data_IF_554794447444
#
_entry.id   IF_554794447444
#
_cell.length_a   1.000
_cell.length_b   1.000
_cell.length_c   1.000
_cell.angle_alpha   90.00
_cell.angle_beta   90.00
_cell.angle_gamma   90.00
#
_symmetry.space_group_name_H-M   'P 1'
#
loop_
_entity.id
_entity.type
_entity.pdbx_description
1 polymer ?
#
# COMPACT_ATOMS: atom_id res chain seq x y z
N UNK A 1 -35.17 23.60 -33.99
CA UNK A 1 -34.10 22.34 -34.00
C UNK A 1 -32.77 22.55 -33.57
N UNK A 2 -32.77 22.63 -32.49
CA UNK A 2 -31.02 22.90 -32.00
C UNK A 2 -30.50 21.48 -31.16
N UNK A 3 -31.22 20.48 -30.87
CA UNK A 3 -30.54 19.72 -29.81
C UNK A 3 -30.02 18.59 -30.78
N UNK A 4 -28.84 18.37 -31.43
CA UNK A 4 -28.36 17.55 -31.77
C UNK A 4 -26.89 17.56 -31.48
N UNK A 5 -25.78 17.97 -30.31
CA UNK A 5 -24.82 17.87 -30.46
C UNK A 5 -23.87 17.73 -28.85
N UNK A 6 -24.09 16.54 -28.20
CA UNK A 6 -24.02 16.34 -26.52
C UNK A 6 -22.87 15.17 -26.53
N UNK A 7 -23.20 14.61 -27.56
CA UNK A 7 -22.35 13.42 -28.21
C UNK A 7 -21.13 13.37 -28.36
N UNK A 8 -21.08 14.54 -29.62
CA UNK A 8 -19.69 14.57 -29.79
C UNK A 8 -18.70 15.82 -28.82
N UNK A 9 -19.64 16.04 -27.27
CA UNK A 9 -18.87 16.72 -26.33
C UNK A 9 -18.50 15.28 -25.56
N UNK A 10 -19.03 14.58 -25.35
CA UNK A 10 -19.18 13.37 -24.36
C UNK A 10 -17.82 12.88 -25.33
N UNK A 11 -17.58 12.18 -26.78
CA UNK A 11 -16.36 11.69 -26.88
C UNK A 11 -14.94 12.34 -26.88
N UNK A 12 -15.25 13.94 -26.82
CA UNK A 12 -14.04 14.97 -26.84
C UNK A 12 -13.56 14.45 -25.18
N UNK A 13 -14.68 14.58 -24.24
CA UNK A 13 -14.33 14.58 -22.77
C UNK A 13 -13.57 13.26 -22.73
N UNK A 14 -14.18 11.97 -23.10
CA UNK A 14 -13.58 10.83 -22.84
C UNK A 14 -12.42 10.65 -23.52
N UNK A 15 -12.07 10.89 -24.58
CA UNK A 15 -10.81 11.40 -25.36
C UNK A 15 -9.30 12.50 -24.40
N UNK A 16 -9.99 13.13 -24.16
CA UNK A 16 -9.66 14.12 -23.10
C UNK A 16 -9.05 13.27 -21.92
N UNK A 17 -9.48 12.57 -21.37
CA UNK A 17 -9.78 11.55 -19.98
C UNK A 17 -8.37 10.73 -20.44
N UNK A 18 -8.87 9.85 -21.23
CA UNK A 18 -7.67 8.99 -21.82
C UNK A 18 -6.70 9.50 -21.84
N UNK A 19 -6.28 10.72 -22.99
CA UNK A 19 -5.20 11.08 -22.99
C UNK A 19 -4.56 12.09 -21.86
N UNK A 20 -5.25 12.22 -20.93
CA UNK A 20 -4.26 12.92 -19.96
C UNK A 20 -4.28 11.57 -19.06
N UNK A 21 -4.74 10.46 -18.90
CA UNK A 21 -4.40 9.28 -18.03
C UNK A 21 -3.28 8.39 -18.66
N UNK A 22 -2.91 8.79 -20.22
CA UNK A 22 -1.69 8.30 -20.67
C UNK A 22 -0.42 9.33 -21.04
N UNK A 23 -1.10 10.46 -20.68
CA UNK A 23 0.27 11.29 -20.34
C UNK A 23 0.64 11.84 -19.31
N UNK A 24 0.25 11.41 -18.20
CA UNK A 24 0.58 11.68 -16.93
C UNK A 24 0.02 12.84 -16.33
N UNK A 25 -1.27 13.61 -16.94
CA UNK A 25 -1.65 14.53 -16.02
C UNK A 25 -3.21 14.68 -16.06
N UNK A 26 -3.95 13.22 -16.19
CA UNK A 26 -5.34 12.99 -15.64
C UNK A 26 -4.91 13.09 -14.17
N UNK A 27 -5.47 13.99 -13.45
CA UNK A 27 -6.03 14.23 -12.06
C UNK A 27 -4.60 13.60 -11.57
N UNK A 28 -3.04 13.32 -11.97
CA UNK A 28 -1.96 13.09 -11.58
C UNK A 28 -1.01 14.82 -10.66
N UNK A 29 -2.05 15.06 -10.06
CA UNK A 29 -1.84 15.78 -8.64
C UNK A 29 -0.34 14.47 -8.57
N UNK A 30 0.81 15.08 -7.94
CA UNK A 30 1.86 14.17 -7.56
C UNK A 30 1.48 12.83 -6.35
N UNK A 31 0.89 13.00 -6.15
CA UNK A 31 -0.52 12.01 -5.53
C UNK A 31 0.03 10.31 -6.19
N UNK A 32 -0.81 10.79 -7.71
CA UNK A 32 -1.17 9.05 -8.00
C UNK A 32 0.17 8.26 -8.71
N UNK A 33 1.31 9.12 -8.77
CA UNK A 33 2.77 8.72 -8.84
C UNK A 33 2.93 7.98 -7.93
N UNK A 34 3.07 8.73 -6.83
CA UNK A 34 3.74 8.76 -5.14
C UNK A 34 2.68 6.97 -4.71
N UNK A 35 0.97 6.98 -5.01
CA UNK A 35 0.32 5.86 -4.68
C UNK A 35 0.78 4.64 -5.38
N UNK A 36 0.95 4.69 -6.91
CA UNK A 36 1.00 3.26 -6.94
C UNK A 36 2.91 2.94 -7.04
N UNK A 37 3.95 4.09 -6.41
CA UNK A 37 5.23 3.61 -6.25
C UNK A 37 4.90 3.02 -4.55
N UNK A 38 4.12 3.26 -3.59
CA UNK A 38 3.70 3.50 -2.44
C UNK A 38 3.38 1.69 -2.15
N UNK A 39 2.50 1.59 -3.20
CA UNK A 39 1.22 0.59 -2.91
C UNK A 39 2.21 -0.68 -3.54
N UNK A 40 3.32 -0.77 -4.98
CA UNK A 40 3.97 -1.85 -5.23
C UNK A 40 5.15 -2.10 -4.18
N UNK A 41 5.70 -1.01 -3.36
CA UNK A 41 6.42 -0.98 -2.09
C UNK A 41 6.06 -2.19 -0.71
N UNK A 42 5.29 -1.55 -0.31
CA UNK A 42 4.52 -1.72 0.80
C UNK A 42 3.75 -3.63 0.17
N UNK A 43 3.49 -4.00 -0.94
CA UNK A 43 3.13 -5.07 -1.21
C UNK A 43 4.10 -6.03 -1.18
N UNK A 44 5.04 -5.79 -1.70
CA UNK A 44 6.31 -6.15 -1.06
C UNK A 44 6.75 -6.39 0.04
N UNK A 45 7.06 -5.37 0.50
CA UNK A 45 7.23 -5.72 2.50
C UNK A 45 6.88 -6.49 2.80
N UNK A 46 5.11 -6.21 3.04
CA UNK A 46 4.24 -7.39 3.51
C UNK A 46 5.11 -8.92 3.45
N UNK A 47 5.30 -9.39 1.94
CA UNK A 47 5.44 -10.44 1.94
C UNK A 47 6.78 -10.96 2.41
N UNK A 48 7.74 -10.03 2.57
CA UNK A 48 9.23 -10.29 3.06
C UNK A 48 8.48 -10.23 4.83
N UNK A 49 8.08 -9.23 5.64
CA UNK A 49 7.51 -9.55 6.64
C UNK A 49 7.00 -11.02 7.30
N UNK A 50 6.27 -11.50 5.84
CA UNK A 50 5.49 -12.93 6.18
C UNK A 50 6.29 -13.84 6.49
N UNK A 51 7.91 -14.11 5.98
CA UNK A 51 8.46 -14.68 5.37
C UNK A 51 9.45 -14.65 6.65
N UNK A 52 10.07 -13.60 7.48
CA UNK A 52 10.51 -13.11 8.20
C UNK A 52 10.01 -13.93 9.66
N UNK A 53 8.52 -13.73 9.73
CA UNK A 53 7.69 -14.18 10.48
C UNK A 53 7.96 -15.69 10.69
N UNK A 54 7.38 -16.65 9.87
CA UNK A 54 8.04 -17.69 9.84
C UNK A 54 9.36 -18.07 10.22
N UNK A 55 10.21 -17.58 9.35
CA UNK A 55 11.77 -17.96 10.01
C UNK A 55 11.99 -17.80 11.15
N UNK A 56 11.31 -16.88 11.76
CA UNK A 56 11.47 -16.50 13.46
C UNK A 56 10.56 -17.63 14.22
N UNK A 57 9.07 -18.10 13.68
CA UNK A 57 8.59 -19.35 14.28
C UNK A 57 9.40 -20.18 14.37
N UNK A 58 9.96 -21.12 12.91
CA UNK A 58 11.12 -22.21 13.01
C UNK A 58 12.16 -21.92 13.76
N UNK A 59 12.67 -20.76 13.77
CA UNK A 59 13.92 -20.80 15.05
C UNK A 59 13.62 -20.86 16.18
N UNK A 60 12.31 -20.46 16.73
CA UNK A 60 11.98 -20.59 17.51
C UNK A 60 11.44 -21.90 18.45
N UNK A 61 11.15 -22.61 17.48
CA UNK A 61 10.78 -24.32 17.29
C UNK A 61 12.00 -24.99 17.53
N UNK A 62 13.00 -24.70 17.08
CA UNK A 62 13.85 -25.32 17.07
C UNK A 62 14.81 -24.82 17.94
N UNK A 63 14.62 -24.04 18.89
CA UNK A 63 15.61 -23.95 19.91
C UNK A 63 15.53 -24.92 20.84
N UNK A 64 15.24 -25.66 21.03
CA UNK A 64 14.81 -26.84 21.81
C UNK A 64 16.22 -26.99 23.11
N UNK A 65 15.97 -26.45 23.97
CA UNK A 65 16.74 -27.09 25.30
C UNK A 65 17.49 -25.63 25.57
N UNK A 66 18.09 -24.54 24.76
CA UNK A 66 18.87 -23.52 25.00
C UNK A 66 17.93 -21.88 25.11
N UNK A 67 18.29 -21.83 26.78
CA UNK A 67 17.09 -20.31 26.79
C UNK A 67 17.62 -19.26 26.14
N UNK A 68 18.68 -18.79 25.91
CA UNK A 68 19.68 -18.14 24.99
C UNK A 68 19.12 -17.81 23.20
N UNK A 69 18.51 -19.37 22.94
CA UNK A 69 17.95 -19.25 21.71
C UNK A 69 16.66 -19.06 21.51
N UNK A 70 15.92 -19.72 22.71
CA UNK A 70 14.33 -19.38 22.74
C UNK A 70 14.11 -17.25 23.03
N UNK A 71 15.05 -16.88 24.32
CA UNK A 71 15.52 -15.33 24.16
C UNK A 71 15.41 -14.94 22.69
N UNK A 72 16.32 -15.28 22.37
CA UNK A 72 15.93 -14.51 20.75
C UNK A 72 15.41 -14.67 19.95
N UNK A 73 14.67 -16.36 19.84
CA UNK A 73 13.55 -16.34 19.05
C UNK A 73 12.59 -15.24 18.86
N UNK A 74 12.12 -15.47 20.29
CA UNK A 74 11.07 -14.42 21.21
C UNK A 74 11.02 -12.91 20.87
N UNK A 75 12.68 -12.55 20.49
CA UNK A 75 12.90 -10.92 20.53
C UNK A 75 12.28 -10.88 18.93
N UNK A 76 12.74 -11.85 18.43
CA UNK A 76 12.66 -11.85 16.40
C UNK A 76 11.45 -11.59 16.28
N UNK A 77 10.88 -12.18 17.37
CA UNK A 77 8.91 -12.46 16.80
C UNK A 77 8.26 -11.19 17.36
N UNK A 78 9.45 -10.57 18.23
CA UNK A 78 8.39 -9.45 18.60
C UNK A 78 8.87 -8.26 17.99
N UNK A 79 10.00 -7.99 17.13
CA UNK A 79 10.38 -7.09 16.27
C UNK A 79 10.04 -7.19 14.94
N UNK A 80 9.36 -8.83 14.49
CA UNK A 80 8.73 -8.64 13.57
C UNK A 80 7.58 -8.29 13.35
N UNK A 81 6.66 -8.44 14.65
CA UNK A 81 5.27 -8.45 14.99
C UNK A 81 4.94 -6.33 15.21
N UNK A 82 6.59 -5.49 15.82
CA UNK A 82 6.33 -4.24 15.69
C UNK A 82 6.43 -3.97 13.74
N UNK A 83 7.19 -4.39 13.53
CA UNK A 83 7.50 -4.17 11.58
C UNK A 83 6.25 -4.25 11.25
N UNK A 84 4.98 -4.86 11.58
CA UNK A 84 4.10 -5.43 11.13
C UNK A 84 2.69 -4.25 11.26
N UNK A 85 3.23 -3.86 12.66
CA UNK A 85 1.97 -3.22 13.41
C UNK A 85 2.53 -1.33 12.94
N UNK A 86 3.53 -1.34 12.70
CA UNK A 86 4.07 -0.10 11.95
C UNK A 86 3.19 0.15 10.41
N UNK A 87 3.72 -1.24 9.72
CA UNK A 87 2.88 -0.89 8.35
C UNK A 87 1.36 -0.66 8.11
N UNK A 88 0.54 -1.32 9.30
CA UNK A 88 -0.71 -1.41 9.37
C UNK A 88 -1.13 0.29 10.37
N UNK A 89 -0.33 0.27 10.99
CA UNK A 89 -0.38 2.48 11.40
C UNK A 89 -0.60 2.95 10.23
N UNK A 90 0.92 2.59 9.33
CA UNK A 90 1.25 4.07 8.21
C UNK A 90 -0.47 3.65 7.56
N UNK A 91 -0.75 2.59 6.82
CA UNK A 91 -1.94 2.27 5.95
C UNK A 91 -3.14 3.28 6.49
N UNK A 92 -3.75 3.24 8.01
CA UNK A 92 -4.07 3.72 9.15
C UNK A 92 -4.82 5.19 8.74
N UNK A 93 -2.99 5.75 8.96
CA UNK A 93 -3.30 7.34 8.85
C UNK A 93 -3.39 7.28 7.45
N UNK A 94 -2.86 6.79 6.54
CA UNK A 94 -3.14 7.43 5.34
C UNK A 94 -4.19 7.49 4.60
N UNK A 95 -5.51 6.01 4.83
CA UNK A 95 -6.71 6.36 5.21
C UNK A 95 -7.50 7.25 6.03
N UNK A 96 -7.21 7.65 7.21
CA UNK A 96 -7.77 8.91 8.11
C UNK A 96 -7.51 9.89 7.22
N UNK A 97 -6.19 10.16 6.90
CA UNK A 97 -6.08 11.62 6.00
C UNK A 97 -7.43 11.75 4.72
N UNK A 98 -6.69 10.34 3.76
CA UNK A 98 -7.81 10.44 2.71
C UNK A 98 -9.27 10.27 2.83
N UNK A 99 -9.88 10.24 3.85
CA UNK A 99 -10.84 10.34 4.33
C UNK A 99 -11.61 11.72 4.83
N UNK A 100 -10.59 12.27 5.29
CA UNK A 100 -10.54 13.86 5.86
C UNK A 100 -10.57 14.37 4.64
N UNK A 101 -10.03 14.62 4.06
CA UNK A 101 -9.68 15.00 2.54
C UNK A 101 -10.52 14.89 1.82
N UNK A 102 -11.70 13.87 1.53
CA UNK A 102 -12.63 13.30 0.56
C UNK A 102 -13.92 13.73 1.10
N UNK A 103 -13.85 14.96 1.76
CA UNK A 103 -15.75 15.40 2.40
C UNK A 103 -16.18 15.98 1.16
N UNK A 104 -17.58 15.87 0.98
CA UNK A 104 -17.99 16.37 0.29
C UNK A 104 -18.22 17.81 -0.60
#
# INVERSE_FOLDING_TARGET
MFIKNYKGLAVVLSGLETTANGSGFSKATAVDISTNILAKTMSFLAVIFLLLMMYGGFLWMTAVGNDSRIKTSQTLITSAMIGLLVIAAAYAITAFLGDTFTVK
#
